data_IF_159297913452
#
_entry.id   IF_159297913452
#
_cell.length_a   1.000
_cell.length_b   1.000
_cell.length_c   1.000
_cell.angle_alpha   90.00
_cell.angle_beta   90.00
_cell.angle_gamma   90.00
#
_symmetry.space_group_name_H-M   'P 1'
#
loop_
_entity.id
_entity.type
_entity.pdbx_description
1 polymer ?
#
# COMPACT_ATOMS: atom_id res chain seq x y z
N UNK A 1 24.12 -25.75 -32.83
CA UNK A 1 24.28 -25.18 -30.65
C UNK A 1 24.17 -23.96 -30.30
N UNK A 2 25.25 -23.05 -30.81
CA UNK A 2 25.75 -21.85 -30.67
C UNK A 2 23.78 -20.86 -30.87
N UNK A 3 23.19 -20.92 -31.42
CA UNK A 3 22.38 -20.60 -31.30
C UNK A 3 21.11 -20.36 -30.79
N UNK A 4 21.00 -22.08 -30.27
CA UNK A 4 19.79 -22.47 -29.06
C UNK A 4 20.46 -22.04 -27.92
N UNK A 5 21.96 -22.09 -27.54
CA UNK A 5 22.42 -21.16 -26.17
C UNK A 5 21.79 -19.90 -26.15
N UNK A 6 22.19 -19.21 -27.28
CA UNK A 6 22.07 -18.02 -27.12
C UNK A 6 20.60 -17.65 -26.64
N UNK A 7 19.81 -18.44 -27.22
CA UNK A 7 18.16 -18.27 -27.45
C UNK A 7 17.60 -18.06 -26.01
N UNK A 8 18.00 -19.48 -24.96
CA UNK A 8 17.96 -20.02 -23.68
C UNK A 8 18.74 -19.19 -23.05
N UNK A 9 19.39 -18.48 -23.63
CA UNK A 9 20.08 -16.91 -22.33
C UNK A 9 19.33 -15.74 -22.43
N UNK A 10 18.68 -15.29 -23.71
CA UNK A 10 17.46 -14.44 -24.14
C UNK A 10 16.37 -14.63 -23.56
N UNK A 11 15.54 -16.05 -23.47
CA UNK A 11 14.67 -16.62 -22.78
C UNK A 11 14.54 -15.88 -20.95
N UNK A 12 16.02 -17.14 -20.76
CA UNK A 12 15.88 -16.27 -19.05
C UNK A 12 16.46 -15.31 -19.04
N UNK A 13 17.26 -14.03 -19.57
CA UNK A 13 17.07 -12.54 -19.14
C UNK A 13 15.79 -12.12 -19.15
N UNK A 14 14.58 -12.66 -19.64
CA UNK A 14 13.31 -11.76 -20.40
C UNK A 14 12.68 -12.68 -18.63
N UNK A 15 12.35 -13.90 -18.80
CA UNK A 15 12.07 -14.20 -17.57
C UNK A 15 12.27 -13.58 -15.90
N UNK A 16 14.04 -13.67 -15.57
CA UNK A 16 14.56 -12.91 -14.70
C UNK A 16 14.16 -11.45 -14.56
N UNK A 17 13.76 -10.55 -15.66
CA UNK A 17 13.47 -9.33 -15.79
C UNK A 17 12.09 -8.53 -15.10
N UNK A 18 11.50 -10.10 -15.78
CA UNK A 18 9.63 -9.59 -15.88
C UNK A 18 9.18 -9.74 -13.99
N UNK A 19 9.97 -10.21 -13.19
CA UNK A 19 9.60 -9.95 -11.69
C UNK A 19 9.43 -8.69 -11.41
N UNK A 20 8.95 -7.41 -11.89
CA UNK A 20 8.99 -6.76 -10.92
C UNK A 20 8.37 -6.09 -9.55
N UNK A 21 8.83 -6.08 -8.48
CA UNK A 21 7.62 -6.12 -6.95
C UNK A 21 7.03 -5.23 -7.48
N UNK A 22 5.51 -6.00 -7.30
CA UNK A 22 4.28 -5.34 -7.23
C UNK A 22 4.14 -4.51 -5.96
N UNK A 23 4.86 -3.09 -6.50
CA UNK A 23 5.16 -2.40 -5.42
C UNK A 23 3.67 -1.64 -4.90
N UNK A 24 3.24 -1.64 -3.64
CA UNK A 24 1.69 -1.17 -3.09
C UNK A 24 1.23 0.62 -3.74
N UNK A 25 0.15 0.55 -4.57
CA UNK A 25 -0.02 1.73 -5.05
C UNK A 25 0.11 2.83 -4.07
N UNK A 26 0.04 2.28 -2.93
CA UNK A 26 0.04 3.53 -2.20
C UNK A 26 1.36 2.83 -0.67
N UNK A 27 1.52 4.11 0.26
CA UNK A 27 2.04 3.28 1.55
C UNK A 27 1.15 3.31 2.43
N UNK A 28 1.77 2.67 3.49
CA UNK A 28 1.07 1.86 4.38
C UNK A 28 0.71 3.29 5.46
N UNK A 29 1.93 4.07 5.59
CA UNK A 29 2.21 5.45 6.27
C UNK A 29 2.34 6.51 5.01
N UNK A 30 1.31 7.54 5.50
CA UNK A 30 1.42 8.87 4.39
C UNK A 30 2.92 9.44 4.76
N UNK A 31 3.62 9.73 3.84
CA UNK A 31 5.14 10.04 3.58
C UNK A 31 5.86 9.24 5.05
N UNK A 32 5.90 8.36 5.08
CA UNK A 32 6.25 7.77 6.03
C UNK A 32 6.25 8.32 7.84
N UNK A 33 5.32 8.71 7.68
CA UNK A 33 4.61 9.50 9.12
C UNK A 33 3.56 8.25 9.85
N UNK A 34 3.94 7.71 10.95
CA UNK A 34 3.38 6.93 11.77
C UNK A 34 2.09 7.34 12.03
N UNK A 35 1.33 8.81 12.50
CA UNK A 35 0.17 8.86 12.52
C UNK A 35 -0.79 8.93 11.64
N UNK A 36 -0.41 8.71 10.17
CA UNK A 36 -1.47 8.64 9.28
C UNK A 36 -1.09 7.08 8.46
N UNK A 37 -2.28 6.52 8.97
CA UNK A 37 -2.41 5.16 8.43
C UNK A 37 -3.09 4.92 7.35
N UNK A 38 -2.87 4.22 5.98
CA UNK A 38 -3.58 3.82 5.16
C UNK A 38 -4.65 3.00 5.53
N UNK A 39 -5.91 3.77 4.90
CA UNK A 39 -7.17 2.78 5.03
C UNK A 39 -7.75 2.59 3.79
N UNK A 40 -7.84 3.33 2.53
CA UNK A 40 -8.47 2.77 1.45
C UNK A 40 -7.57 3.84 0.00
N UNK A 41 -8.18 3.03 -0.76
CA UNK A 41 -7.31 4.41 -2.35
C UNK A 41 -7.74 3.34 -3.59
N UNK A 42 -8.17 4.56 -3.98
CA UNK A 42 -8.83 4.42 -5.46
C UNK A 42 -8.46 4.96 -6.62
N UNK A 43 -8.03 4.87 -7.68
CA UNK A 43 -7.47 5.79 -9.02
C UNK A 43 -6.79 6.56 -8.68
N UNK A 44 -5.83 6.35 -7.76
CA UNK A 44 -4.84 7.31 -7.76
C UNK A 44 -4.75 8.32 -6.53
N UNK A 45 -5.94 8.19 -5.82
CA UNK A 45 -5.89 8.83 -4.39
C UNK A 45 -6.04 7.87 -3.51
N UNK A 46 -5.70 8.37 -2.41
CA UNK A 46 -5.72 7.37 -1.20
C UNK A 46 -6.21 8.03 -0.01
N UNK A 47 -6.68 7.53 0.61
CA UNK A 47 -7.04 8.43 2.14
C UNK A 47 -6.67 7.54 3.44
N UNK A 48 -6.08 8.22 4.63
CA UNK A 48 -5.58 8.01 5.52
C UNK A 48 -5.88 8.08 7.04
N UNK A 49 -6.48 7.76 7.88
CA UNK A 49 -6.38 7.93 9.13
C UNK A 49 -5.90 8.65 9.64
N UNK A 50 -5.59 9.69 10.70
CA UNK A 50 -4.75 11.01 11.40
C UNK A 50 -5.32 10.39 13.00
N UNK A 51 -4.64 9.28 13.63
CA UNK A 51 -4.40 9.08 14.76
C UNK A 51 -4.41 10.06 16.04
N UNK A 52 -4.08 11.05 15.74
CA UNK A 52 -4.14 12.12 16.56
C UNK A 52 -5.28 12.78 16.72
N UNK A 53 -5.87 13.02 15.68
CA UNK A 53 -7.38 13.45 15.95
C UNK A 53 -8.69 12.14 16.42
N UNK A 54 -8.00 11.14 16.84
CA UNK A 54 -8.56 10.16 17.27
C UNK A 54 -9.64 10.90 18.45
N UNK A 55 -10.60 11.08 18.51
CA UNK A 55 -11.60 10.61 19.73
C UNK A 55 -12.50 9.95 20.33
N UNK A 56 -12.71 9.24 21.38
CA UNK A 56 -13.75 8.13 21.76
C UNK A 56 -14.96 9.06 21.97
N UNK A 57 -15.81 8.48 21.99
CA UNK A 57 -17.81 9.13 21.78
C UNK A 57 -18.02 8.28 22.41
N UNK A 58 -17.94 6.96 22.48
CA UNK A 58 -18.66 5.72 23.64
C UNK A 58 -17.57 5.16 23.90
N UNK A 59 -17.05 4.61 24.70
CA UNK A 59 -17.38 3.20 25.60
C UNK A 59 -17.50 2.92 26.28
N UNK A 60 -18.56 1.99 25.66
CA UNK A 60 -19.50 0.76 26.60
C UNK A 60 -19.74 -0.34 25.41
N UNK A 61 -18.85 -1.57 26.08
CA UNK A 61 -19.45 -2.78 25.54
C UNK A 61 -20.93 -3.10 25.52
N UNK A 62 -21.11 -3.43 24.49
CA UNK A 62 -20.22 -4.35 23.36
C UNK A 62 -20.04 -3.16 22.66
N UNK A 63 -20.96 -1.75 22.57
CA UNK A 63 -20.59 -1.20 21.14
C UNK A 63 -19.40 0.06 21.95
N UNK A 64 -18.52 0.33 20.91
CA UNK A 64 -17.66 1.71 20.96
C UNK A 64 -17.77 2.71 19.28
N UNK A 65 -18.18 3.81 20.15
CA UNK A 65 -17.79 4.67 19.09
C UNK A 65 -16.87 5.48 18.41
N UNK A 66 -16.43 5.85 18.01
CA UNK A 66 -15.01 7.03 17.95
C UNK A 66 -14.82 7.95 16.74
N UNK A 67 -14.40 8.86 16.66
CA UNK A 67 -14.68 10.07 15.79
C UNK A 67 -12.97 10.09 15.40
N UNK A 68 -12.65 10.13 13.90
CA UNK A 68 -11.20 10.41 13.38
C UNK A 68 -11.32 10.74 11.80
N UNK A 69 -10.04 11.90 11.80
CA UNK A 69 -10.26 12.43 10.48
C UNK A 69 -9.57 11.77 9.73
N UNK A 70 -10.11 11.86 8.19
CA UNK A 70 -9.50 11.05 7.37
C UNK A 70 -8.85 12.31 6.20
N UNK A 71 -7.07 12.24 5.98
CA UNK A 71 -6.52 12.93 5.03
C UNK A 71 -6.95 12.23 3.47
N UNK A 72 -6.94 13.33 2.20
CA UNK A 72 -6.96 12.55 1.05
C UNK A 72 -6.00 13.11 0.57
N UNK A 73 -5.35 12.54 -0.17
CA UNK A 73 -4.25 12.48 -1.17
C UNK A 73 -4.21 12.26 -2.57
#
# INVERSE_FOLDING_TARGET
MKNLRAFILLIGFFVLGSVLPLQAAYDYHLNGEHNFVFVDGHMGTAWYLDKSSLIVEQCAPPRYIIAVNVCTV
#
